data_IF_177274752218
#
_entry.id   IF_177274752218
#
_cell.length_a   1.000
_cell.length_b   1.000
_cell.length_c   1.000
_cell.angle_alpha   90.00
_cell.angle_beta   90.00
_cell.angle_gamma   90.00
#
_symmetry.space_group_name_H-M   'P 1'
#
loop_
_entity.id
_entity.type
_entity.pdbx_description
1 polymer ?
#
# COMPACT_ATOMS: atom_id res chain seq x y z
N UNK A 1 -43.92 -41.79 -24.70
CA UNK A 1 -43.00 -42.47 -24.21
C UNK A 1 -41.78 -42.58 -23.37
N UNK A 2 -42.04 -42.35 -22.69
CA UNK A 2 -42.48 -43.80 -21.40
C UNK A 2 -41.84 -44.88 -22.05
N UNK A 3 -40.84 -45.56 -21.16
CA UNK A 3 -40.91 -46.18 -19.48
C UNK A 3 -39.87 -46.48 -18.79
N UNK A 4 -39.22 -46.23 -17.63
CA UNK A 4 -39.51 -46.68 -17.09
C UNK A 4 -38.82 -48.65 -16.76
N UNK A 5 -37.79 -49.36 -15.68
CA UNK A 5 -38.24 -49.66 -14.23
C UNK A 5 -37.02 -50.51 -13.34
N UNK A 6 -36.50 -50.02 -12.19
CA UNK A 6 -37.23 -50.64 -10.91
C UNK A 6 -37.09 -52.37 -11.16
N UNK A 7 -36.52 -52.88 -10.47
CA UNK A 7 -36.76 -53.23 -8.72
C UNK A 7 -35.73 -54.06 -8.09
N UNK A 8 -35.11 -54.36 -6.59
CA UNK A 8 -35.37 -55.05 -5.49
C UNK A 8 -35.63 -56.02 -5.20
N UNK A 9 -34.77 -56.46 -4.29
CA UNK A 9 -35.40 -57.73 -3.35
C UNK A 9 -34.07 -58.50 -2.73
N UNK A 10 -33.81 -58.91 -1.25
CA UNK A 10 -34.26 -58.39 0.18
C UNK A 10 -33.44 -59.99 0.57
N UNK A 11 -33.19 -59.96 1.95
CA UNK A 11 -33.12 -60.55 3.39
C UNK A 11 -32.05 -61.46 3.25
N UNK A 12 -31.96 -62.00 4.32
CA UNK A 12 -31.98 -62.18 5.90
C UNK A 12 -31.03 -63.27 6.23
N UNK A 13 -30.18 -63.39 7.21
CA UNK A 13 -30.14 -63.92 8.61
C UNK A 13 -28.65 -63.85 9.05
N UNK A 14 -28.28 -63.38 10.34
CA UNK A 14 -28.81 -63.80 11.50
C UNK A 14 -27.42 -64.90 12.51
N UNK A 15 -26.77 -64.88 13.14
CA UNK A 15 -26.82 -64.56 14.91
C UNK A 15 -25.40 -64.48 15.47
N UNK A 16 -25.94 -63.57 16.58
CA UNK A 16 -25.49 -63.72 18.22
C UNK A 16 -23.97 -63.38 18.75
N UNK A 17 -23.55 -63.17 19.65
CA UNK A 17 -24.33 -62.68 21.04
C UNK A 17 -23.57 -61.65 21.60
N UNK A 18 -23.17 -60.29 21.95
CA UNK A 18 -23.85 -60.34 23.74
C UNK A 18 -22.92 -59.65 24.71
N UNK A 19 -22.93 -59.03 25.15
CA UNK A 19 -24.09 -57.57 26.02
C UNK A 19 -23.84 -56.96 26.99
N UNK A 20 -24.34 -55.49 26.67
CA UNK A 20 -25.74 -54.94 27.68
C UNK A 20 -24.67 -54.46 28.74
N UNK A 21 -25.04 -53.28 29.75
CA UNK A 21 -25.86 -52.11 29.49
C UNK A 21 -25.58 -51.13 29.83
N UNK A 22 -26.33 -50.18 29.43
CA UNK A 22 -27.33 -49.11 30.62
C UNK A 22 -26.40 -48.49 31.31
N UNK A 23 -27.14 -46.89 31.72
CA UNK A 23 -27.67 -45.98 30.85
C UNK A 23 -27.70 -44.71 31.64
N UNK A 24 -27.99 -43.32 31.03
CA UNK A 24 -28.09 -42.05 31.27
C UNK A 24 -29.11 -41.95 33.20
N UNK A 25 -28.91 -41.17 33.93
CA UNK A 25 -29.91 -39.30 34.32
C UNK A 25 -29.36 -39.24 35.18
N UNK A 26 -29.67 -37.83 35.67
CA UNK A 26 -28.94 -36.55 36.55
C UNK A 26 -29.99 -36.36 37.71
N UNK A 27 -29.71 -35.46 38.25
CA UNK A 27 -29.05 -35.35 39.64
C UNK A 27 -30.44 -35.22 41.05
N UNK A 28 -30.12 -35.03 42.49
CA UNK A 28 -29.99 -33.54 42.73
C UNK A 28 -29.03 -33.54 43.70
N UNK A 29 -29.64 -31.85 44.62
CA UNK A 29 -28.37 -31.08 45.50
C UNK A 29 -28.38 -31.92 47.32
N UNK A 30 -27.64 -31.17 47.69
CA UNK A 30 -27.70 -30.34 49.19
C UNK A 30 -26.77 -31.59 50.27
N UNK A 31 -25.74 -31.19 50.99
CA UNK A 31 -25.92 -29.99 52.43
C UNK A 31 -24.84 -29.52 53.00
N UNK A 32 -24.42 -28.31 53.54
CA UNK A 32 -23.55 -28.30 54.66
C UNK A 32 -22.27 -27.56 54.92
N UNK A 33 -21.42 -27.23 55.79
CA UNK A 33 -21.50 -25.64 56.53
C UNK A 33 -20.13 -25.37 57.01
N UNK A 34 -20.28 -24.05 56.54
CA UNK A 34 -19.33 -22.67 57.42
C UNK A 34 -17.53 -23.15 57.56
N UNK A 35 -16.81 -22.03 57.72
CA UNK A 35 -17.45 -20.83 59.00
C UNK A 35 -16.19 -19.36 57.98
N UNK A 36 -16.44 -18.56 58.81
CA UNK A 36 -16.35 -16.62 58.30
C UNK A 36 -15.29 -16.06 58.21
N UNK A 37 -14.75 -15.35 57.33
CA UNK A 37 -14.02 -13.99 57.58
C UNK A 37 -14.95 -12.64 57.02
N UNK A 38 -15.37 -11.67 57.95
CA UNK A 38 -15.49 -10.59 57.28
C UNK A 38 -14.12 -9.83 56.77
N UNK A 39 -14.49 -8.65 55.97
CA UNK A 39 -14.24 -7.20 56.16
C UNK A 39 -14.90 -6.69 55.22
N UNK A 40 -15.41 -5.27 55.81
CA UNK A 40 -16.36 -4.18 55.11
C UNK A 40 -15.74 -3.86 54.59
N UNK A 41 -15.46 -2.68 53.15
CA UNK A 41 -15.19 -1.56 53.12
C UNK A 41 -15.77 -1.84 51.75
N UNK A 42 -17.48 -1.50 51.02
CA UNK A 42 -18.25 0.15 50.40
C UNK A 42 -16.72 0.84 50.99
N UNK A 43 -16.15 0.89 49.67
CA UNK A 43 -15.80 2.77 48.87
C UNK A 43 -15.64 2.75 47.07
N UNK A 44 -16.15 3.31 46.70
CA UNK A 44 -15.99 3.66 45.10
C UNK A 44 -15.70 2.92 44.49
N UNK A 45 -16.48 2.13 43.59
CA UNK A 45 -16.42 1.93 42.17
C UNK A 45 -17.80 2.82 41.67
N UNK A 46 -17.79 3.73 41.34
CA UNK A 46 -18.50 4.23 40.75
C UNK A 46 -17.46 5.37 39.61
N UNK A 47 -16.46 5.40 39.46
CA UNK A 47 -16.09 6.07 38.71
C UNK A 47 -15.34 5.79 37.23
N UNK A 48 -16.34 5.60 36.18
CA UNK A 48 -15.99 5.05 34.71
C UNK A 48 -17.36 5.39 34.17
N UNK A 49 -17.51 6.54 34.08
CA UNK A 49 -18.88 7.21 33.30
C UNK A 49 -18.92 8.60 33.11
N UNK A 50 -17.92 9.45 33.54
CA UNK A 50 -18.12 10.77 33.69
C UNK A 50 -16.70 12.16 32.78
N UNK A 51 -16.01 11.24 32.15
CA UNK A 51 -14.68 11.24 31.66
C UNK A 51 -14.78 12.20 30.20
N UNK A 52 -15.74 12.36 29.64
CA UNK A 52 -16.40 12.63 28.80
C UNK A 52 -17.13 13.95 28.00
N UNK A 53 -16.95 14.83 29.67
CA UNK A 53 -17.88 15.78 29.30
C UNK A 53 -16.93 17.20 30.03
N UNK A 54 -15.40 17.32 30.00
CA UNK A 54 -14.92 18.02 30.31
C UNK A 54 -13.49 18.13 29.08
N UNK A 55 -13.28 19.48 28.88
CA UNK A 55 -12.29 19.65 27.38
C UNK A 55 -10.93 19.72 28.63
N UNK A 56 -10.11 18.71 27.97
CA UNK A 56 -8.49 18.20 28.42
C UNK A 56 -7.80 19.98 28.49
N UNK A 57 -7.81 21.02 27.53
CA UNK A 57 -7.67 22.35 27.91
C UNK A 57 -8.90 23.45 27.25
N UNK A 58 -8.63 24.59 27.81
CA UNK A 58 -9.51 25.48 27.32
C UNK A 58 -10.41 25.84 26.23
N UNK A 59 -8.98 25.85 25.06
CA UNK A 59 -9.03 25.85 23.94
C UNK A 59 -8.25 24.87 23.33
N UNK A 60 -8.94 24.16 22.18
CA UNK A 60 -8.12 23.05 21.44
C UNK A 60 -8.92 22.49 20.20
N UNK A 61 -8.17 21.70 19.83
CA UNK A 61 -8.53 20.16 19.03
C UNK A 61 -8.15 18.98 20.14
N UNK A 62 -9.22 18.39 20.03
CA UNK A 62 -8.57 16.46 20.99
C UNK A 62 -9.23 15.99 20.12
N UNK A 63 -8.86 14.83 20.15
CA UNK A 63 -9.33 13.35 19.54
C UNK A 63 -10.73 12.53 20.23
N UNK A 64 -11.14 12.10 19.54
CA UNK A 64 -12.46 11.22 20.05
C UNK A 64 -11.35 9.83 20.82
N UNK A 65 -11.54 9.18 21.91
CA UNK A 65 -11.13 7.86 22.40
C UNK A 65 -11.28 6.81 21.76
N UNK A 66 -12.37 6.61 20.61
CA UNK A 66 -12.95 5.64 20.15
C UNK A 66 -12.88 5.71 18.65
N UNK A 67 -13.93 6.44 18.10
CA UNK A 67 -13.64 7.12 16.44
C UNK A 67 -12.55 7.85 16.09
N UNK A 68 -11.97 7.48 15.35
CA UNK A 68 -10.49 8.11 14.45
C UNK A 68 -10.67 9.26 13.50
N UNK A 69 -12.43 9.50 13.18
CA UNK A 69 -12.74 10.81 12.68
C UNK A 69 -13.65 11.55 13.32
N UNK A 70 -13.44 11.43 14.53
CA UNK A 70 -14.77 12.23 15.51
C UNK A 70 -13.28 13.10 16.31
N UNK A 71 -13.87 14.54 16.95
CA UNK A 71 -12.77 15.18 17.32
C UNK A 71 -13.66 15.87 18.03
N UNK A 72 -13.09 16.96 19.35
CA UNK A 72 -13.70 18.08 19.81
C UNK A 72 -13.23 19.01 19.66
N UNK A 73 -14.15 20.38 19.10
CA UNK A 73 -13.42 21.44 19.31
C UNK A 73 -13.72 21.81 20.73
N UNK A 74 -12.89 22.39 21.51
CA UNK A 74 -12.72 23.61 22.47
C UNK A 74 -12.92 24.90 22.52
N UNK A 75 -13.62 25.51 23.45
CA UNK A 75 -13.36 27.04 23.33
C UNK A 75 -14.19 27.56 24.65
N UNK A 76 -13.08 27.66 25.75
CA UNK A 76 -13.51 28.65 26.73
C UNK A 76 -14.15 27.31 27.71
N UNK A 77 -13.74 26.32 27.62
CA UNK A 77 -14.34 24.76 28.57
C UNK A 77 -15.29 24.44 27.23
N UNK A 78 -15.95 25.13 26.91
CA UNK A 78 -16.98 24.49 26.11
C UNK A 78 -16.82 23.64 24.92
N UNK A 79 -17.45 22.68 24.82
CA UNK A 79 -17.16 21.31 23.71
C UNK A 79 -17.85 21.58 22.89
N UNK A 80 -17.22 21.47 21.53
CA UNK A 80 -18.58 21.18 20.08
C UNK A 80 -17.72 20.08 19.62
N UNK A 81 -19.00 18.83 19.50
CA UNK A 81 -18.16 17.81 18.46
C UNK A 81 -18.11 18.15 17.08
N UNK A 82 -17.48 17.52 16.62
CA UNK A 82 -17.41 17.56 15.23
C UNK A 82 -16.77 16.25 14.54
N UNK A 83 -17.08 16.04 13.38
CA UNK A 83 -16.09 14.90 12.07
C UNK A 83 -15.72 15.58 11.30
N UNK A 84 -14.54 14.74 11.04
CA UNK A 84 -13.52 15.03 9.43
C UNK A 84 -14.91 14.94 8.35
N UNK A 85 -14.37 15.12 7.02
CA UNK A 85 -14.86 14.78 6.13
C UNK A 85 -14.75 13.05 5.88
N UNK A 86 -15.91 12.59 5.11
CA UNK A 86 -15.80 11.32 5.28
C UNK A 86 -14.56 11.17 4.17
N UNK A 87 -13.85 9.52 5.02
CA UNK A 87 -12.39 9.10 4.27
C UNK A 87 -11.69 9.91 5.06
N UNK A 88 -11.82 10.42 5.88
CA UNK A 88 -10.72 11.36 6.74
C UNK A 88 -10.58 10.75 8.09
N UNK A 89 -9.56 11.45 9.11
CA UNK A 89 -9.34 11.23 10.37
C UNK A 89 -8.73 12.40 11.20
N UNK A 90 -8.71 12.37 11.85
CA UNK A 90 -8.45 13.21 13.10
C UNK A 90 -6.95 13.58 12.99
N UNK A 91 -6.09 14.23 12.67
CA UNK A 91 -4.59 14.59 13.54
C UNK A 91 -4.38 15.09 14.51
N UNK A 92 -3.93 14.40 15.16
CA UNK A 92 -4.10 14.91 16.60
C UNK A 92 -2.69 15.27 17.35
N UNK A 93 -1.35 15.32 16.48
CA UNK A 93 -0.29 15.98 16.46
C UNK A 93 -0.25 17.01 16.92
N UNK A 94 -1.16 17.72 17.00
CA UNK A 94 -0.82 19.62 17.62
C UNK A 94 -2.62 19.79 17.98
N UNK A 95 -2.61 19.75 19.10
CA UNK A 95 -3.80 20.67 19.71
C UNK A 95 -4.86 21.56 19.23
N UNK A 96 -3.80 23.17 18.63
CA UNK A 96 -3.95 23.68 18.40
C UNK A 96 -3.88 23.98 16.51
N UNK A 97 -4.46 22.88 16.21
CA UNK A 97 -4.59 22.67 14.69
C UNK A 97 -5.96 22.10 14.52
N UNK A 98 -6.90 22.91 13.71
CA UNK A 98 -8.09 21.69 13.32
C UNK A 98 -7.72 20.66 12.20
N UNK A 99 -6.80 19.80 12.08
CA UNK A 99 -6.38 19.00 11.21
C UNK A 99 -7.10 17.62 10.94
N UNK A 100 -7.58 17.48 9.90
CA UNK A 100 -8.36 15.94 9.14
C UNK A 100 -6.75 16.10 8.04
N UNK A 101 -6.39 14.07 8.61
CA UNK A 101 -5.57 13.59 7.33
C UNK A 101 -5.95 12.30 6.92
N UNK A 102 -5.74 11.71 5.88
CA UNK A 102 -5.51 10.53 5.28
C UNK A 102 -5.60 9.18 6.33
N UNK A 103 -6.41 8.60 6.37
CA UNK A 103 -6.09 7.16 7.97
C UNK A 103 -4.95 6.78 6.94
N UNK A 104 -3.89 6.92 6.16
CA UNK A 104 -2.94 6.17 6.13
C UNK A 104 -1.09 6.49 6.47
N UNK A 105 -1.74 7.97 6.65
CA UNK A 105 -1.10 9.29 7.84
C UNK A 105 -1.20 9.16 9.72
N UNK A 106 -2.36 8.56 9.68
CA UNK A 106 -2.67 8.61 10.95
C UNK A 106 -2.51 7.41 11.79
N UNK A 107 -2.13 6.85 12.83
CA UNK A 107 -2.45 5.65 13.39
C UNK A 107 -3.49 5.84 14.17
N UNK A 108 -5.16 4.91 13.88
CA UNK A 108 -6.08 4.98 14.57
C UNK A 108 -6.40 3.52 15.19
N UNK A 109 -5.23 2.69 15.30
CA UNK A 109 -5.26 1.40 16.05
C UNK A 109 -5.89 1.34 17.46
N UNK A 110 -6.01 2.77 18.12
CA UNK A 110 -6.12 2.93 19.59
C UNK A 110 -7.55 3.35 19.41
N UNK A 111 -8.30 3.90 18.11
CA UNK A 111 -9.82 4.45 17.55
C UNK A 111 -10.33 4.06 16.67
N UNK A 112 -10.62 2.77 16.37
CA UNK A 112 -10.63 2.13 15.11
C UNK A 112 -12.07 2.60 14.56
N UNK A 113 -12.85 3.02 15.49
CA UNK A 113 -14.08 3.74 14.81
C UNK A 113 -14.71 4.46 13.93
N UNK A 114 -15.29 4.60 12.88
CA UNK A 114 -15.63 5.73 11.88
C UNK A 114 -16.76 6.16 11.41
N UNK A 115 -16.82 6.95 10.79
CA UNK A 115 -18.21 7.33 10.66
C UNK A 115 -19.18 6.90 9.55
N UNK A 116 -20.30 6.40 9.27
CA UNK A 116 -20.76 5.82 8.03
C UNK A 116 -20.32 6.26 6.59
N UNK A 117 -19.94 5.43 5.37
CA UNK A 117 -19.16 6.03 4.62
C UNK A 117 -20.44 6.57 3.58
N UNK A 118 -20.18 7.58 2.91
CA UNK A 118 -20.86 8.09 1.99
C UNK A 118 -19.92 7.99 0.45
N UNK A 119 -20.63 7.30 0.33
CA UNK A 119 -20.05 6.16 -1.34
C UNK A 119 -20.60 7.34 -2.36
N UNK A 120 -19.65 7.76 -3.37
CA UNK A 120 -20.16 7.97 -4.90
C UNK A 120 -19.16 7.40 -5.68
N UNK A 121 -19.73 7.77 -7.42
CA UNK A 121 -18.74 6.88 -8.53
C UNK A 121 -17.23 6.99 -7.83
N UNK A 122 -16.86 5.54 -8.28
CA UNK A 122 -15.54 5.14 -8.01
C UNK A 122 -15.05 5.23 -6.58
N UNK A 123 -15.39 5.84 -5.42
CA UNK A 123 -15.15 6.89 -4.16
C UNK A 123 -15.94 5.68 -3.12
N UNK A 124 -15.34 4.67 -2.21
CA UNK A 124 -16.36 4.18 -1.03
C UNK A 124 -16.33 4.83 0.02
N UNK A 125 -15.21 6.18 -0.27
CA UNK A 125 -15.73 7.35 0.91
C UNK A 125 -15.55 8.67 0.09
N UNK A 126 -16.12 9.85 0.25
CA UNK A 126 -16.03 11.12 -0.35
C UNK A 126 -14.16 10.90 -0.69
N UNK A 127 -13.16 10.85 0.33
CA UNK A 127 -11.81 11.39 0.43
C UNK A 127 -11.00 10.20 0.82
N UNK A 128 -9.99 9.80 -0.31
CA UNK A 128 -9.12 8.54 -0.08
C UNK A 128 -8.70 8.12 -1.62
N UNK A 129 -7.61 7.05 -1.24
CA UNK A 129 -7.08 6.16 -3.13
C UNK A 129 -7.80 4.64 -2.44
N UNK A 130 -8.35 4.59 -3.58
CA UNK A 130 -9.45 3.14 -3.85
C UNK A 130 -8.92 2.40 -4.87
N UNK A 131 -9.10 1.35 -4.91
CA UNK A 131 -8.63 0.11 -5.88
C UNK A 131 -9.47 0.37 -7.13
N UNK A 132 -9.23 0.26 -8.65
CA UNK A 132 -10.17 -0.05 -9.65
C UNK A 132 -11.41 -1.38 -9.01
N UNK A 133 -12.48 -1.15 -9.12
CA UNK A 133 -13.93 -2.16 -9.32
C UNK A 133 -13.45 -2.90 -9.71
N UNK A 134 -12.91 -3.35 -10.66
CA UNK A 134 -12.66 -4.40 -11.32
C UNK A 134 -11.44 -4.80 -11.12
N UNK A 135 -11.37 -6.29 -10.36
CA UNK A 135 -10.24 -6.85 -9.61
C UNK A 135 -9.08 -7.18 -10.40
N UNK A 136 -9.53 -7.27 -11.50
CA UNK A 136 -8.22 -7.73 -12.86
C UNK A 136 -7.73 -6.56 -13.18
N UNK A 137 -8.02 -5.25 -12.96
CA UNK A 137 -7.31 -3.81 -13.19
C UNK A 137 -6.27 -4.10 -12.06
N UNK A 138 -5.28 -4.02 -12.03
CA UNK A 138 -4.32 -4.12 -11.12
C UNK A 138 -3.30 -3.11 -10.82
N UNK A 139 -3.48 -2.06 -11.70
CA UNK A 139 -2.38 -0.90 -12.06
C UNK A 139 -2.90 0.15 -11.86
N UNK A 140 -4.84 0.20 -11.69
CA UNK A 140 -5.47 2.16 -11.70
C UNK A 140 -6.11 1.60 -10.45
N UNK A 141 -6.07 3.07 -9.69
CA UNK A 141 -6.90 3.39 -8.85
C UNK A 141 -7.47 4.79 -8.50
N UNK A 142 -8.12 4.85 -7.81
CA UNK A 142 -8.70 6.51 -8.06
C UNK A 142 -8.30 7.06 -6.69
N UNK A 143 -8.17 8.48 -6.77
CA UNK A 143 -7.64 9.39 -5.82
C UNK A 143 -9.07 9.99 -5.80
N UNK A 144 -10.07 10.17 -4.48
CA UNK A 144 -10.88 10.91 -4.64
C UNK A 144 -10.89 11.71 -3.39
N UNK A 145 -11.66 13.44 -3.60
CA UNK A 145 -11.67 14.58 -2.82
C UNK A 145 -13.03 14.76 -3.02
N UNK A 146 -13.95 14.96 -2.05
CA UNK A 146 -15.03 15.14 -1.90
C UNK A 146 -16.14 14.53 -2.66
N UNK A 147 -16.14 13.56 -3.16
CA UNK A 147 -16.28 12.65 -3.57
C UNK A 147 -16.05 12.55 -5.20
N UNK A 148 -15.23 13.00 -5.38
CA UNK A 148 -14.75 13.17 -7.30
C UNK A 148 -13.56 12.58 -7.38
N UNK A 149 -13.60 11.69 -7.93
CA UNK A 149 -12.56 10.91 -8.55
C UNK A 149 -11.66 11.31 -9.14
N UNK A 150 -10.23 10.79 -9.04
CA UNK A 150 -9.20 10.92 -10.74
C UNK A 150 -8.37 9.58 -10.56
N UNK A 151 -8.85 9.05 -11.94
CA UNK A 151 -8.05 7.78 -12.32
C UNK A 151 -6.67 8.02 -12.38
N UNK A 152 -5.81 6.88 -11.89
CA UNK A 152 -4.31 7.36 -11.75
C UNK A 152 -3.90 6.15 -12.61
N UNK A 153 -2.90 5.34 -13.14
CA UNK A 153 -1.99 4.68 -13.80
C UNK A 153 -0.70 4.27 -12.88
N UNK A 154 -0.47 3.23 -12.37
CA UNK A 154 0.45 3.33 -11.86
C UNK A 154 1.64 2.85 -13.06
N UNK A 155 2.97 2.91 -12.61
CA UNK A 155 4.06 2.90 -13.31
C UNK A 155 4.52 1.41 -13.88
N UNK A 156 4.45 1.36 -15.41
CA UNK A 156 4.33 -0.26 -15.86
C UNK A 156 4.98 -1.28 -15.33
N UNK A 157 4.40 -2.17 -14.96
CA UNK A 157 4.75 -3.27 -14.02
C UNK A 157 4.32 -3.54 -12.04
N UNK A 158 3.90 -1.95 -11.68
CA UNK A 158 3.34 -2.01 -10.65
C UNK A 158 1.67 -2.14 -10.43
N UNK A 159 1.48 -2.58 -9.19
CA UNK A 159 0.16 -2.86 -9.24
C UNK A 159 -0.19 -2.06 -7.67
N UNK A 160 -1.74 -1.14 -7.74
CA UNK A 160 -1.87 -0.35 -6.70
C UNK A 160 -2.18 -1.44 -5.20
N UNK A 161 -1.72 -1.11 -4.08
CA UNK A 161 -1.24 -1.20 -2.93
C UNK A 161 -2.56 -0.50 -1.99
N UNK A 162 -3.71 -1.20 -1.66
CA UNK A 162 -4.72 -0.97 -1.11
C UNK A 162 -3.89 -0.06 0.33
N UNK A 163 -3.24 -1.14 1.04
CA UNK A 163 -2.44 -1.02 2.25
C UNK A 163 -1.87 0.09 2.59
N UNK A 164 -0.92 0.17 1.46
CA UNK A 164 0.12 1.40 1.39
C UNK A 164 -0.45 3.06 0.98
N UNK A 165 -1.19 2.54 0.10
CA UNK A 165 -2.01 3.74 -0.87
C UNK A 165 -1.26 4.11 -1.98
N UNK A 166 0.22 3.12 -2.43
CA UNK A 166 0.64 3.24 -3.54
C UNK A 166 1.20 2.31 -4.37
N UNK A 167 1.78 2.55 -5.15
CA UNK A 167 1.83 1.52 -6.59
C UNK A 167 3.34 0.90 -6.04
N UNK A 168 3.45 -0.51 -5.67
CA UNK A 168 4.12 -1.46 -5.16
C UNK A 168 4.36 -2.50 -6.10
N UNK A 169 5.22 -3.25 -5.80
CA UNK A 169 5.41 -4.91 -6.94
C UNK A 169 4.44 -5.57 -6.79
N UNK A 170 4.24 -6.26 -7.29
CA UNK A 170 2.78 -7.40 -7.51
C UNK A 170 3.16 -7.99 -6.41
N UNK A 171 4.55 -8.87 -6.06
CA UNK A 171 4.41 -9.61 -4.67
C UNK A 171 4.84 -9.15 -3.75
N UNK A 172 4.71 -7.71 -3.13
CA UNK A 172 4.60 -7.37 -2.32
C UNK A 172 2.81 -6.22 -2.23
N UNK A 173 2.44 -6.48 -3.33
CA UNK A 173 0.97 -5.65 -3.10
C UNK A 173 0.20 -6.79 -2.42
N UNK A 174 0.11 -8.00 -3.04
CA UNK A 174 -0.09 -10.07 -2.67
C UNK A 174 -2.04 -9.34 -3.11
N UNK A 175 -2.04 -8.79 -4.11
CA UNK A 175 -3.45 -8.31 -4.91
C UNK A 175 -3.97 -9.23 -5.17
N UNK A 176 -5.28 -10.47 -5.06
CA UNK A 176 -5.31 -11.75 -5.85
C UNK A 176 -5.22 -11.36 -7.00
N UNK A 177 -5.25 -12.51 -7.99
CA UNK A 177 -5.33 -12.36 -9.49
C UNK A 177 -3.93 -11.03 -9.89
N UNK A 178 -3.29 -10.67 -9.67
CA UNK A 178 -2.21 -9.74 -10.11
C UNK A 178 -0.80 -9.89 -9.50
N UNK A 179 -0.70 -11.27 -9.86
CA UNK A 179 0.87 -11.46 -9.37
C UNK A 179 1.93 -10.77 -10.66
N UNK A 180 2.85 -11.26 -10.82
CA UNK A 180 4.09 -10.62 -11.62
C UNK A 180 3.76 -11.22 -12.61
N UNK A 181 3.28 -12.84 -13.00
CA UNK A 181 2.76 -13.44 -14.23
C UNK A 181 1.54 -12.83 -14.61
N UNK A 182 0.62 -12.63 -14.05
CA UNK A 182 -0.43 -11.98 -14.17
C UNK A 182 -0.62 -10.80 -14.95
N UNK A 183 0.07 -10.04 -14.33
CA UNK A 183 0.72 -8.75 -15.14
C UNK A 183 1.28 -8.63 -16.19
N UNK A 184 2.36 -9.34 -16.66
CA UNK A 184 3.23 -9.33 -17.12
C UNK A 184 3.06 -10.75 -18.67
N UNK A 185 1.62 -11.40 -18.12
CA UNK A 185 1.44 -12.55 -18.50
C UNK A 185 2.62 -13.36 -19.37
N UNK A 186 3.73 -13.38 -18.21
CA UNK A 186 4.62 -14.32 -18.75
C UNK A 186 5.16 -15.13 -17.70
N UNK A 187 5.61 -16.32 -18.08
CA UNK A 187 6.29 -17.38 -16.85
C UNK A 187 7.68 -17.41 -17.38
N UNK A 188 8.08 -17.61 -16.02
CA UNK A 188 9.79 -18.01 -16.04
C UNK A 188 10.61 -19.20 -16.36
N UNK A 189 11.01 -19.48 -17.08
CA UNK A 189 11.36 -20.82 -17.79
C UNK A 189 11.78 -21.23 -15.85
N UNK A 190 11.66 -22.98 -16.23
CA UNK A 190 12.05 -23.38 -14.86
C UNK A 190 13.31 -23.79 -15.43
N UNK A 191 14.47 -23.27 -13.96
CA UNK A 191 16.16 -23.02 -14.06
C UNK A 191 16.61 -23.80 -12.29
N UNK A 192 17.96 -24.88 -12.64
CA UNK A 192 18.24 -25.04 -11.37
C UNK A 192 17.95 -24.06 -10.43
N UNK A 193 18.27 -24.27 -9.24
CA UNK A 193 18.38 -23.41 -8.27
C UNK A 193 19.76 -22.53 -7.98
N UNK A 194 20.87 -22.99 -8.99
CA UNK A 194 21.89 -21.84 -8.80
C UNK A 194 21.39 -21.37 -10.24
N UNK A 195 20.74 -21.32 -11.20
CA UNK A 195 21.08 -20.26 -11.97
C UNK A 195 19.40 -19.57 -11.92
N UNK A 196 18.68 -20.06 -10.58
CA UNK A 196 17.74 -19.05 -10.09
C UNK A 196 17.92 -17.97 -9.26
N UNK A 197 18.91 -18.24 -8.82
CA UNK A 197 19.63 -17.28 -7.88
C UNK A 197 20.50 -16.13 -8.88
N UNK A 198 20.95 -16.33 -9.79
CA UNK A 198 21.08 -15.46 -10.85
C UNK A 198 20.40 -14.43 -11.53
N UNK A 199 19.41 -14.62 -11.25
CA UNK A 199 18.11 -14.24 -11.99
C UNK A 199 18.14 -13.72 -13.16
N UNK A 200 18.25 -15.13 -14.15
CA UNK A 200 18.24 -15.05 -15.51
C UNK A 200 17.16 -14.57 -16.50
N UNK A 201 17.60 -13.81 -17.39
CA UNK A 201 16.81 -13.04 -18.33
C UNK A 201 16.48 -13.49 -19.73
N UNK A 202 15.22 -13.13 -20.06
CA UNK A 202 14.39 -13.60 -21.27
C UNK A 202 13.66 -12.59 -21.84
N UNK A 203 14.38 -12.74 -23.23
CA UNK A 203 13.58 -11.67 -24.01
C UNK A 203 12.16 -11.23 -24.04
N UNK A 204 11.68 -10.25 -24.35
CA UNK A 204 10.38 -10.27 -24.72
C UNK A 204 10.14 -10.63 -25.82
N UNK A 205 9.32 -11.98 -26.07
CA UNK A 205 8.54 -12.32 -27.54
C UNK A 205 8.17 -11.27 -28.27
N UNK A 206 7.42 -10.35 -27.91
CA UNK A 206 6.68 -9.37 -28.53
C UNK A 206 7.32 -8.02 -28.71
N UNK A 207 8.08 -7.70 -27.68
CA UNK A 207 8.89 -6.61 -28.40
C UNK A 207 10.44 -6.72 -27.73
N UNK A 208 11.15 -6.15 -28.74
CA UNK A 208 12.46 -6.66 -28.81
C UNK A 208 13.28 -5.22 -28.09
N UNK A 209 12.53 -4.45 -27.60
CA UNK A 209 13.37 -3.54 -26.86
C UNK A 209 12.86 -3.90 -25.13
N UNK A 210 11.91 -4.68 -25.19
CA UNK A 210 12.33 -5.34 -23.71
C UNK A 210 12.70 -6.56 -23.16
N UNK A 211 12.85 -6.99 -22.26
CA UNK A 211 13.07 -8.27 -20.97
C UNK A 211 12.43 -8.05 -20.18
N UNK A 212 12.58 -9.79 -19.70
CA UNK A 212 12.07 -10.33 -18.28
C UNK A 212 12.99 -10.82 -17.45
N UNK A 213 12.80 -10.00 -16.18
CA UNK A 213 14.32 -10.62 -15.23
C UNK A 213 12.89 -11.32 -14.33
N UNK A 214 13.90 -12.79 -13.95
CA UNK A 214 13.35 -13.63 -13.09
C UNK A 214 13.54 -14.00 -11.59
N UNK A 215 13.23 -12.95 -10.96
CA UNK A 215 13.35 -13.16 -9.72
C UNK A 215 13.71 -14.21 -9.11
N UNK A 216 14.69 -14.92 -8.20
CA UNK A 216 14.79 -15.97 -8.08
C UNK A 216 13.74 -17.32 -8.48
N UNK A 217 14.43 -16.82 -10.20
CA UNK A 217 13.82 -18.01 -11.04
C UNK A 217 12.49 -18.31 -11.68
N UNK A 218 11.46 -17.68 -10.77
CA UNK A 218 10.35 -17.55 -10.89
C UNK A 218 9.39 -16.50 -10.43
N UNK A 219 9.99 -15.38 -10.51
CA UNK A 219 9.19 -13.84 -10.03
C UNK A 219 9.83 -12.80 -11.49
N UNK A 220 8.86 -12.92 -12.55
CA UNK A 220 8.89 -11.73 -13.62
C UNK A 220 9.05 -10.65 -13.66
N UNK A 221 10.29 -10.00 -13.89
CA UNK A 221 10.12 -8.52 -13.81
C UNK A 221 10.32 -7.87 -15.21
N UNK A 222 9.75 -6.64 -16.13
CA UNK A 222 9.76 -6.60 -17.02
C UNK A 222 10.92 -4.92 -17.15
N UNK A 223 11.74 -5.30 -17.56
CA UNK A 223 12.77 -4.25 -18.03
C UNK A 223 12.61 -4.38 -19.60
N UNK A 224 13.25 -2.37 -19.97
CA UNK A 224 13.68 -2.46 -20.65
C UNK A 224 15.42 -1.70 -21.63
N UNK A 225 15.28 -1.74 -22.73
CA UNK A 225 16.91 -1.46 -22.88
C UNK A 225 16.44 0.10 -23.54
N UNK A 226 17.78 1.00 -23.52
CA UNK A 226 17.84 2.27 -24.01
C UNK A 226 16.91 2.56 -25.43
N UNK A 227 16.51 3.68 -25.33
CA UNK A 227 15.90 3.98 -26.67
C UNK A 227 16.77 3.55 -27.82
N UNK A 228 16.63 2.92 -28.51
CA UNK A 228 17.13 2.45 -29.78
C UNK A 228 18.31 0.81 -29.44
N UNK A 229 18.10 0.68 -28.66
CA UNK A 229 18.58 -1.05 -28.06
C UNK A 229 17.70 -1.85 -28.39
N UNK A 230 18.01 -2.88 -28.28
CA UNK A 230 17.15 -4.20 -28.11
C UNK A 230 18.13 -5.38 -27.18
N UNK A 231 17.24 -6.27 -26.71
CA UNK A 231 17.81 -7.19 -25.89
C UNK A 231 18.17 -8.58 -26.56
N UNK A 232 19.47 -8.44 -26.34
CA UNK A 232 20.17 -9.73 -27.01
C UNK A 232 20.16 -11.11 -26.04
N UNK A 233 19.37 -11.91 -25.92
CA UNK A 233 19.37 -13.38 -25.37
C UNK A 233 20.37 -13.75 -25.13
N UNK A 234 21.32 -13.87 -26.31
CA UNK A 234 22.87 -14.93 -26.11
C UNK A 234 24.04 -14.05 -25.63
N UNK A 235 23.76 -12.97 -25.07
CA UNK A 235 24.48 -12.29 -24.48
C UNK A 235 24.04 -12.00 -22.96
N UNK A 236 22.96 -11.75 -23.00
CA UNK A 236 22.15 -11.43 -21.89
C UNK A 236 21.90 -9.94 -21.76
N UNK A 237 22.34 -9.18 -22.64
CA UNK A 237 22.55 -7.80 -22.08
C UNK A 237 21.17 -6.88 -23.46
N UNK A 238 21.35 -5.71 -23.16
CA UNK A 238 21.03 -4.63 -24.50
C UNK A 238 21.94 -4.35 -25.17
N UNK A 239 21.50 -4.65 -26.29
CA UNK A 239 22.86 -4.63 -28.21
C UNK A 239 21.65 -2.98 -29.14
N UNK A 240 22.83 -3.07 -29.84
CA UNK A 240 22.23 -2.56 -31.24
C UNK A 240 21.26 -3.43 -32.07
N UNK A 241 20.04 -3.19 -32.69
CA UNK A 241 19.63 -4.18 -33.74
C UNK A 241 20.52 -4.87 -34.71
N UNK A 242 21.20 -4.24 -35.18
CA UNK A 242 22.16 -4.76 -36.01
C UNK A 242 22.62 -5.72 -35.86
N UNK A 243 22.85 -6.25 -34.07
CA UNK A 243 23.30 -7.11 -33.33
C UNK A 243 22.60 -8.39 -33.25
N UNK A 244 21.40 -7.81 -33.18
CA UNK A 244 20.12 -8.95 -32.68
C UNK A 244 19.85 -9.38 -34.15
N UNK A 245 19.88 -10.48 -34.91
CA UNK A 245 19.18 -10.72 -36.29
C UNK A 245 17.17 -10.69 -35.95
N UNK A 246 16.81 -11.33 -35.20
CA UNK A 246 15.37 -11.28 -35.20
C UNK A 246 14.96 -10.02 -34.78
N UNK A 247 15.69 -8.67 -34.23
CA UNK A 247 15.29 -8.13 -34.12
C UNK A 247 15.77 -6.48 -34.80
N UNK A 248 16.78 -6.87 -36.13
CA UNK A 248 17.31 -5.75 -36.39
C UNK A 248 16.72 -4.77 -37.08
N UNK A 249 15.48 -4.64 -37.72
CA UNK A 249 13.81 -4.01 -38.14
C UNK A 249 13.13 -3.28 -37.37
N UNK A 250 13.65 -3.85 -35.79
CA UNK A 250 12.39 -3.42 -34.75
C UNK A 250 12.14 -2.17 -34.38
N UNK A 251 13.15 -1.32 -35.05
CA UNK A 251 13.10 0.39 -34.82
C UNK A 251 12.33 0.71 -36.40
N UNK A 252 12.55 0.06 -37.54
CA UNK A 252 12.05 0.62 -38.74
C UNK A 252 10.63 1.20 -38.52
N UNK A 253 11.07 2.63 -38.95
CA UNK A 253 9.61 3.78 -39.42
C UNK A 253 9.55 4.37 -37.49
N UNK A 254 9.70 3.71 -36.69
CA UNK A 254 10.22 4.87 -35.22
C UNK A 254 11.42 5.37 -35.41
N UNK A 255 12.49 4.68 -35.53
CA UNK A 255 13.58 5.84 -35.92
C UNK A 255 14.23 6.16 -37.11
N UNK A 256 15.14 6.89 -37.71
CA UNK A 256 15.80 7.02 -38.91
C UNK A 256 16.88 6.55 -38.20
N UNK A 257 17.75 5.90 -39.52
CA UNK A 257 18.80 5.52 -39.52
C UNK A 257 20.18 6.76 -38.62
N UNK A 258 19.45 7.50 -39.28
CA UNK A 258 20.50 8.92 -38.48
C UNK A 258 20.17 9.10 -37.02
N UNK A 259 18.95 9.17 -36.65
CA UNK A 259 18.83 9.02 -35.15
C UNK A 259 19.63 7.99 -34.38
N UNK A 260 19.06 6.95 -34.78
CA UNK A 260 19.76 5.34 -34.41
C UNK A 260 21.48 5.95 -34.51
N UNK A 261 21.83 5.77 -35.20
CA UNK A 261 23.58 6.69 -35.06
C UNK A 261 24.01 7.54 -33.99
N UNK A 262 22.86 8.48 -34.54
CA UNK A 262 23.13 9.42 -33.02
C UNK A 262 22.92 9.17 -31.68
N UNK A 263 22.13 8.04 -31.32
CA UNK A 263 21.85 7.35 -30.18
C UNK A 263 23.13 6.75 -29.80
N UNK A 264 23.90 6.09 -30.62
CA UNK A 264 25.17 4.83 -30.37
C UNK A 264 26.40 5.82 -30.42
N UNK A 265 26.09 6.80 -31.11
CA UNK A 265 27.59 7.72 -31.12
C UNK A 265 26.73 8.96 -30.60
N UNK A 266 26.58 9.19 -29.15
CA UNK A 266 26.00 10.71 -28.70
C UNK A 266 27.31 11.51 -28.35
N UNK A 267 27.61 12.68 -29.19
CA UNK A 267 27.57 13.46 -29.40
C UNK A 267 28.46 14.13 -28.02
N UNK A 268 29.53 14.42 -27.77
CA UNK A 268 29.90 15.20 -26.49
C UNK A 268 29.04 16.04 -26.33
N UNK A 269 28.05 15.84 -25.13
CA UNK A 269 27.71 17.22 -24.55
C UNK A 269 28.33 18.91 -24.25
N UNK A 270 28.27 19.55 -25.00
CA UNK A 270 28.99 20.24 -25.16
C UNK A 270 29.02 21.23 -23.34
N UNK A 271 30.02 21.02 -22.40
CA UNK A 271 29.66 22.20 -21.08
C UNK A 271 29.37 23.07 -21.60
N UNK A 272 28.42 23.77 -21.50
CA UNK A 272 28.36 24.91 -21.27
C UNK A 272 29.28 25.78 -20.45
N UNK A 273 30.33 26.38 -21.00
CA UNK A 273 31.72 27.41 -20.74
C UNK A 273 30.29 28.46 -20.01
N UNK A 274 29.50 28.81 -20.91
CA UNK A 274 28.43 30.05 -20.87
C UNK A 274 27.89 29.59 -19.25
N UNK A 275 28.13 28.41 -18.60
CA UNK A 275 27.03 28.16 -17.19
C UNK A 275 27.97 28.94 -16.24
N UNK A 276 29.66 28.79 -15.99
CA UNK A 276 30.63 29.19 -15.26
C UNK A 276 30.86 30.90 -15.32
N UNK A 277 30.14 31.24 -16.68
CA UNK A 277 30.20 32.59 -16.78
C UNK A 277 29.11 33.19 -15.99
N UNK A 278 28.03 32.53 -15.70
CA UNK A 278 26.85 33.14 -15.10
C UNK A 278 27.12 33.29 -13.93
N UNK A 279 27.85 32.17 -13.06
CA UNK A 279 27.97 32.09 -11.62
C UNK A 279 28.74 33.20 -11.16
N UNK A 280 29.95 33.84 -11.81
CA UNK A 280 31.12 34.36 -11.81
C UNK A 280 30.52 35.74 -11.45
N UNK A 281 29.42 36.21 -12.41
CA UNK A 281 28.97 37.67 -11.96
C UNK A 281 27.57 37.91 -10.58
N UNK A 282 27.33 36.82 -10.13
CA UNK A 282 26.53 36.94 -9.24
C UNK A 282 26.89 36.56 -7.70
N UNK A 283 28.51 36.97 -7.36
CA UNK A 283 28.60 37.16 -6.15
C UNK A 283 28.36 38.42 -5.28
N UNK A 284 27.98 38.68 -4.25
CA UNK A 284 27.68 40.33 -3.48
C UNK A 284 28.77 39.85 -2.99
N UNK A 285 29.29 41.68 -3.10
CA UNK A 285 30.46 41.63 -2.41
C UNK A 285 30.41 41.85 -1.38
N UNK A 286 30.97 41.62 -0.03
CA UNK A 286 30.46 41.45 1.74
C UNK A 286 31.86 42.57 2.21
N UNK A 287 30.44 43.66 2.75
CA UNK A 287 31.14 44.94 3.24
C UNK A 287 32.28 44.14 4.30
N UNK A 288 33.45 45.16 4.53
CA UNK A 288 34.23 45.17 5.55
C UNK A 288 34.05 45.55 6.76
N UNK A 289 34.23 45.13 7.61
CA UNK A 289 34.68 45.42 8.95
C UNK A 289 35.35 46.26 9.34
N UNK A 290 35.08 47.77 9.93
CA UNK A 290 36.14 48.24 10.34
C UNK A 290 36.26 48.14 11.49
N UNK A 291 37.25 48.02 12.35
CA UNK A 291 37.79 47.96 13.60
C UNK A 291 37.43 49.05 14.35
N UNK A 292 36.93 49.15 15.18
CA UNK A 292 36.93 50.17 16.22
C UNK A 292 38.00 49.78 17.57
N UNK A 293 38.71 50.61 17.47
CA UNK A 293 39.68 50.39 18.98
C UNK A 293 38.99 51.55 19.99
N UNK A 294 38.65 50.90 21.28
CA UNK A 294 37.93 51.39 22.56
C UNK A 294 39.10 51.54 23.29
N UNK A 295 39.88 53.07 23.61
CA UNK A 295 41.11 53.14 24.66
C UNK A 295 40.64 53.03 25.78
N UNK A 296 40.96 52.51 26.64
CA UNK A 296 40.91 52.29 28.22
C UNK A 296 41.02 53.95 28.60
N UNK A 297 40.55 54.77 29.28
CA UNK A 297 41.02 55.98 30.79
C UNK A 297 40.88 55.58 31.49
N UNK A 298 41.25 56.02 32.60
CA UNK A 298 41.56 55.68 34.29
C UNK A 298 40.78 57.05 34.85
N UNK A 299 40.55 56.39 36.15
CA UNK A 299 39.90 56.86 37.55
C UNK A 299 38.40 56.10 37.56
#
# INVERSE_FOLDING_TARGET
>A
MDVRLVAIILCHIALLSGQSTGGRKRPPTTTAAAPRHRPTAVEDEEAADQQESECPEPNGFFADASQCDKYYACSDNKITEKLCPDGMVFNDYSSQQEKCDLPLNIDCSQRPALQTPQPAENCPRQNGYFAHENQKICDKFYYCVDGKFNAITCPGGLVYNEKSGICTWPDEAKKKGCSSQDVFNFRCPNVTSEIALQHPRYANPEDCQFFYVCVNGDTPRRNGCKMGQVFNEASGKCDWPRNVPECADWYRGVLTDEELYNLENPKPKETTKEKEAAAARRKPSRPSTTKRTVAEDDE
#
